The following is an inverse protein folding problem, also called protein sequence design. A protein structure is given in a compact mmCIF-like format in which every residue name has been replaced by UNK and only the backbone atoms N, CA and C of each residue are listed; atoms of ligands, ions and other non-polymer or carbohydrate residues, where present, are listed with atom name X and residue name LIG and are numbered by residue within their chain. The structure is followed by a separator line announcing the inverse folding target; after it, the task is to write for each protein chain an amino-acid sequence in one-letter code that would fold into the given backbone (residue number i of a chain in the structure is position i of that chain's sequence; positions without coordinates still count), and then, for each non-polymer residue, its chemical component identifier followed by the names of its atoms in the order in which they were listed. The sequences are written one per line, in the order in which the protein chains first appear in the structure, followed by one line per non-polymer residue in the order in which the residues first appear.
data_IF_568842344217
#
_entry.id   IF_568842344217
#
_cell.length_a   1.000
_cell.length_b   1.000
_cell.length_c   1.000
_cell.angle_alpha   90.00
_cell.angle_beta   90.00
_cell.angle_gamma   90.00
#
_symmetry.space_group_name_H-M   'P 1'
#
loop_
_entity.id
_entity.type
_entity.pdbx_description
1 polymer ?
#
# COMPACT_ATOMS: atom_id res chain seq x y z
N UNK A 1 3.36 14.37 2.29
CA UNK A 1 4.04 14.81 0.84
C UNK A 1 3.56 14.28 0.04
N UNK A 2 2.88 15.34 -1.29
CA UNK A 2 2.46 15.71 -2.57
C UNK A 2 3.72 15.53 -3.41
N UNK A 3 3.96 14.35 -3.39
CA UNK A 3 5.05 14.38 -4.89
C UNK A 3 4.60 14.20 -6.68
N UNK A 4 5.40 14.92 -7.16
CA UNK A 4 5.81 14.96 -8.93
C UNK A 4 4.55 15.69 -9.87
N UNK A 5 5.25 16.21 -10.45
CA UNK A 5 5.02 17.15 -11.60
C UNK A 5 5.11 16.59 -12.85
N UNK A 6 5.00 15.14 -13.03
CA UNK A 6 4.25 14.54 -14.09
C UNK A 6 2.98 13.77 -14.13
N UNK A 7 2.91 13.39 -15.65
CA UNK A 7 1.61 12.60 -15.74
C UNK A 7 1.18 11.32 -14.98
N UNK A 8 2.08 10.68 -15.06
CA UNK A 8 1.95 9.54 -14.22
C UNK A 8 1.75 9.60 -12.27
N UNK A 9 2.59 10.71 -11.86
CA UNK A 9 2.05 10.77 -10.93
C UNK A 9 1.05 11.64 -10.30
N UNK A 10 0.13 12.16 -11.58
CA UNK A 10 -1.14 12.87 -11.12
C UNK A 10 -2.07 11.94 -11.15
N UNK A 11 -1.66 10.61 -11.80
CA UNK A 11 -2.87 9.78 -11.95
C UNK A 11 -2.75 8.84 -10.54
N UNK A 12 -1.23 8.76 -9.96
CA UNK A 12 -1.33 8.00 -8.74
C UNK A 12 -2.03 8.68 -7.90
N UNK A 13 -2.26 10.14 -7.56
CA UNK A 13 -2.60 11.07 -6.97
C UNK A 13 -4.11 10.70 -7.07
N UNK A 14 -4.81 10.57 -8.24
CA UNK A 14 -6.28 10.27 -8.03
C UNK A 14 -6.63 9.47 -7.54
N UNK A 15 -5.83 8.21 -8.10
CA UNK A 15 -6.16 6.95 -7.19
C UNK A 15 -6.11 7.32 -5.54
N UNK A 16 -5.21 7.86 -4.72
CA UNK A 16 -4.86 7.88 -3.30
C UNK A 16 -5.93 8.60 -2.79
N UNK A 17 -6.61 9.87 -4.05
CA UNK A 17 -7.92 10.19 -3.12
C UNK A 17 -8.81 9.97 -3.15
N UNK A 18 -9.28 9.25 -4.14
CA UNK A 18 -10.32 8.09 -4.38
C UNK A 18 -10.78 7.37 -3.39
N UNK A 19 -9.38 6.36 -2.91
CA UNK A 19 -9.16 5.55 -2.34
C UNK A 19 -9.69 6.30 -0.09
N UNK A 20 -9.28 7.00 -0.45
CA UNK A 20 -9.08 7.95 0.80
C UNK A 20 -10.52 8.55 1.23
N UNK A 21 -11.17 9.00 0.15
CA UNK A 21 -12.92 8.84 -0.37
C UNK A 21 -13.69 8.11 0.23
N UNK A 22 -12.61 6.43 0.29
CA UNK A 22 -13.60 5.12 0.51
C UNK A 22 -14.23 4.69 -0.11
N UNK A 23 -14.10 5.27 -1.76
CA UNK A 23 -14.07 4.64 -3.32
C UNK A 23 -13.44 3.31 -3.50
N UNK A 24 -13.64 2.14 -2.68
CA UNK A 24 -13.09 0.75 -3.33
C UNK A 24 -13.03 0.30 -4.35
N UNK A 25 -13.55 1.04 -5.52
CA UNK A 25 -13.98 0.22 -6.37
C UNK A 25 -12.60 0.61 -7.43
N UNK A 26 -12.27 1.41 -7.14
CA UNK A 26 -11.00 1.76 -7.51
C UNK A 26 -9.74 0.84 -7.94
N UNK A 27 -9.64 0.07 -6.42
CA UNK A 27 -8.70 -0.80 -6.49
C UNK A 27 -8.24 -1.58 -7.50
N UNK A 28 -9.17 -2.37 -8.31
CA UNK A 28 -8.64 -3.24 -9.54
C UNK A 28 -7.85 -2.46 -10.46
N UNK A 29 -8.71 -0.96 -10.64
CA UNK A 29 -7.85 0.15 -11.71
C UNK A 29 -6.20 0.48 -10.74
N UNK A 30 -6.03 0.49 -10.17
CA UNK A 30 -5.40 0.97 -8.95
C UNK A 30 -3.88 0.13 -9.36
N UNK A 31 -4.41 -1.30 -8.95
CA UNK A 31 -3.40 -2.34 -8.78
C UNK A 31 -2.83 -2.67 -9.85
N UNK A 32 -3.56 -2.35 -11.24
CA UNK A 32 -3.30 -2.80 -12.91
C UNK A 32 -2.31 -1.87 -12.95
N UNK A 33 -2.72 -0.77 -12.76
CA UNK A 33 -1.44 0.60 -12.77
C UNK A 33 0.38 0.41 -12.48
N UNK A 34 -0.50 -0.35 -10.74
CA UNK A 34 1.06 -0.40 -10.26
C UNK A 34 1.85 -1.59 -11.29
N UNK A 35 1.12 -2.73 -11.87
CA UNK A 35 1.80 -3.74 -12.51
C UNK A 35 3.35 -3.12 -13.32
N UNK A 36 2.89 -1.69 -13.91
CA UNK A 36 4.06 -1.39 -14.56
C UNK A 36 4.63 -0.11 -14.23
N UNK A 37 4.63 -0.19 -12.90
CA UNK A 37 5.29 1.87 -11.93
C UNK A 37 5.60 0.87 -11.08
N UNK A 38 6.67 0.09 -10.75
CA UNK A 38 7.67 0.17 -9.53
C UNK A 38 8.12 0.85 -8.69
N UNK A 39 8.08 2.28 -8.73
CA UNK A 39 8.45 3.18 -8.09
C UNK A 39 7.31 3.58 -7.57
N UNK A 40 6.31 3.19 -7.77
CA UNK A 40 4.67 3.65 -7.21
C UNK A 40 4.41 2.89 -6.18
N UNK A 41 5.05 1.54 -6.37
CA UNK A 41 4.77 0.13 -5.76
C UNK A 41 4.75 0.57 -3.74
N UNK A 42 5.48 0.68 -3.24
CA UNK A 42 5.68 1.45 -1.86
C UNK A 42 4.59 2.46 -1.52
N UNK A 43 4.49 3.99 -2.37
CA UNK A 43 3.29 5.01 -2.05
C UNK A 43 2.62 4.09 -2.02
N UNK A 44 1.61 3.74 -3.00
CA UNK A 44 0.36 3.05 -2.82
C UNK A 44 -0.06 1.89 -2.27
N UNK A 45 0.93 0.97 -1.36
CA UNK A 45 0.59 -0.06 -0.82
C UNK A 45 0.10 0.59 0.38
N UNK A 46 1.04 1.99 1.35
CA UNK A 46 0.81 2.66 2.05
C UNK A 46 -0.60 3.08 2.48
N UNK A 47 -0.83 3.70 0.91
CA UNK A 47 -2.06 4.06 0.87
C UNK A 47 -3.57 3.28 1.23
N UNK A 48 -3.10 2.13 0.31
CA UNK A 48 -3.96 0.67 0.02
C UNK A 48 -4.15 0.08 2.01
N UNK A 49 -3.41 -0.07 2.16
CA UNK A 49 -3.56 -0.49 4.05
C UNK A 49 -3.86 0.30 4.24
N UNK A 50 -3.60 1.78 5.02
CA UNK A 50 -3.95 2.44 5.28
C UNK A 50 -5.65 2.79 5.17
N UNK A 51 -5.86 2.55 4.12
CA UNK A 51 -7.77 2.83 3.56
C UNK A 51 -8.29 2.09 3.89
N UNK A 52 -7.66 0.03 3.92
CA UNK A 52 -8.35 -0.77 4.79
C UNK A 52 -8.32 -1.07 6.32
N UNK A 53 -7.61 -0.61 6.48
CA UNK A 53 -7.35 -0.16 8.00
C UNK A 53 -8.82 0.57 8.38
N UNK A 54 -8.75 1.77 8.21
CA UNK A 54 -10.12 2.76 7.62
C UNK A 54 -11.87 2.61 7.66
N UNK A 55 -11.62 1.93 6.24
CA UNK A 55 -12.85 1.53 6.02
C UNK A 55 -12.94 0.10 5.82
N UNK A 56 -12.60 -0.91 6.71
CA UNK A 56 -12.12 -2.60 6.74
C UNK A 56 -12.82 -3.22 5.91
N UNK A 57 -12.02 -2.72 5.10
CA UNK A 57 -12.03 -4.33 4.01
C UNK A 57 -10.37 -5.07 3.45
N UNK A 58 -10.92 -5.87 3.27
CA UNK A 58 -9.60 -7.00 2.63
C UNK A 58 -9.02 -6.33 2.10
N UNK A 59 -7.62 -6.72 2.08
CA UNK A 59 -6.51 -6.34 0.71
C UNK A 59 -5.55 -7.60 0.76
N UNK A 60 -6.16 -8.79 1.51
CA UNK A 60 -4.75 -10.05 1.33
C UNK A 60 -4.26 -10.17 -0.27
N UNK A 61 -5.44 -10.57 -1.16
CA UNK A 61 -5.18 -10.77 -2.79
C UNK A 61 -4.45 -9.44 -3.11
N UNK A 62 -4.16 -8.67 -2.53
CA UNK A 62 -3.28 -7.73 -2.94
C UNK A 62 -1.84 -7.82 -2.37
N UNK A 63 -1.76 -7.75 -1.20
CA UNK A 63 -0.45 -8.05 -0.20
C UNK A 63 0.10 -9.38 -1.05
N UNK A 64 -0.61 -10.34 -1.47
CA UNK A 64 0.07 -11.74 -2.13
C UNK A 64 0.58 -11.04 -3.58
N UNK A 65 0.02 -10.34 -4.09
CA UNK A 65 0.10 -10.51 -5.47
C UNK A 65 1.77 -9.38 -5.48
N UNK A 66 1.51 -9.34 -4.78
CA UNK A 66 3.01 -7.82 -4.21
C UNK A 66 3.55 -8.17 -3.76
N UNK A 67 3.77 -9.62 -3.34
CA UNK A 67 4.69 -10.11 -1.68
C UNK A 67 6.43 -9.96 -2.15
N UNK A 68 6.15 -10.26 -3.26
CA UNK A 68 7.87 -10.32 -3.65
C UNK A 68 8.46 -8.90 -3.86
N UNK A 69 7.59 -8.20 -4.43
CA UNK A 69 8.05 -6.77 -4.19
C UNK A 69 8.21 -6.09 -3.00
N UNK A 70 7.50 -6.30 -1.90
CA UNK A 70 7.57 -6.14 -0.41
C UNK A 70 8.54 -7.23 0.52
N UNK A 71 8.95 -7.74 -0.25
CA UNK A 71 10.37 -8.48 0.36
C UNK A 71 11.53 -7.77 -0.17
N UNK A 72 11.54 -7.13 -1.11
CA UNK A 72 12.46 -5.85 -1.46
C UNK A 72 12.59 -4.65 -0.93
N UNK A 73 11.51 -4.44 0.55
CA UNK A 73 11.51 -2.81 0.65
C UNK A 73 12.47 -2.66 1.64
N UNK A 74 13.26 -3.80 2.18
CA UNK A 74 15.01 -3.61 3.09
C UNK A 74 15.66 -2.75 2.31
N UNK A 75 15.85 -3.24 0.97
CA UNK A 75 16.42 -2.46 0.50
C UNK A 75 16.27 -1.43 -0.54
N UNK A 76 15.59 -0.62 -0.01
CA UNK A 76 14.70 0.55 -0.50
C UNK A 76 15.35 1.60 0.24
N UNK A 77 15.99 2.64 -0.57
CA UNK A 77 16.72 4.21 0.23
C UNK A 77 15.83 4.59 0.69
N UNK A 78 14.33 4.41 1.26
CA UNK A 78 13.70 5.47 1.78
C UNK A 78 12.71 5.12 3.27
N UNK A 79 14.12 4.28 4.21
CA UNK A 79 13.06 3.44 5.26
C UNK A 79 12.29 4.49 6.15
N UNK A 80 12.26 5.70 5.73
CA UNK A 80 10.78 6.61 6.53
C UNK A 80 9.21 6.39 5.63
N UNK A 81 9.05 5.58 4.55
CA UNK A 81 8.14 5.03 3.97
C UNK A 81 8.00 3.21 3.76
N UNK A 82 9.10 3.09 4.11
CA UNK A 82 9.20 1.86 4.60
C UNK A 82 8.59 1.49 5.93
N UNK A 83 9.26 1.96 6.89
CA UNK A 83 8.32 1.84 8.37
C UNK A 83 6.99 2.40 8.48
N UNK A 84 6.64 3.38 7.57
CA UNK A 84 4.72 3.73 7.67
C UNK A 84 4.24 2.55 6.87
N UNK A 85 5.01 1.65 5.70
CA UNK A 85 4.46 0.80 5.60
C UNK A 85 3.62 -0.25 6.35
N UNK A 86 4.74 -0.79 7.27
CA UNK A 86 5.39 -1.76 8.23
C UNK A 86 4.21 -1.63 9.38
N UNK A 87 4.10 -0.12 10.06
CA UNK A 87 3.12 0.18 10.30
C UNK A 87 1.64 -0.32 10.60
N UNK A 88 1.16 0.37 8.94
CA UNK A 88 -0.02 0.27 8.51
C UNK A 88 -0.51 -1.23 8.78
N UNK A 89 0.75 -2.25 7.93
CA UNK A 89 0.66 -3.25 7.47
C UNK A 89 0.64 -3.79 9.20
N UNK A 90 1.17 -3.95 10.23
CA UNK A 90 1.26 -4.56 11.44
C UNK A 90 -0.21 -4.00 11.97
N UNK A 91 -0.96 -3.02 11.84
CA UNK A 91 -2.37 -2.74 12.08
C UNK A 91 -3.40 -3.55 11.57
N UNK A 92 -3.11 -3.56 10.70
CA UNK A 92 -4.21 -4.34 9.51
C UNK A 92 -4.22 -5.53 9.53
N UNK A 93 -3.14 -6.47 10.10
CA UNK A 93 -3.01 -8.14 10.50
C UNK A 93 -3.56 -7.89 12.08
N UNK A 94 -3.11 -7.07 12.97
CA UNK A 94 -3.68 -7.34 14.28
C UNK A 94 -4.90 -7.06 14.09
N UNK A 95 -5.85 -5.89 13.44
CA UNK A 95 -7.24 -6.20 13.56
C UNK A 95 -7.94 -7.21 12.86
N UNK A 96 -7.32 -8.10 12.09
CA UNK A 96 -7.87 -9.46 11.49
C UNK A 96 -7.79 -10.71 12.25
N UNK A 97 -7.12 -9.92 13.43
CA UNK A 97 -6.53 -11.34 14.43
C UNK A 97 -5.13 -12.15 13.72
N UNK A 98 -4.66 -11.49 13.07
CA UNK A 98 -3.95 -12.50 12.64
C UNK A 98 -1.81 -12.22 13.47
N UNK A 99 -2.50 -12.54 14.90
CA UNK A 99 -1.22 -11.96 15.86
C UNK A 99 -0.14 -12.95 15.89
N UNK A 100 0.05 -13.75 15.06
CA UNK A 100 1.41 -14.56 14.69
C UNK A 100 2.73 -13.50 13.36
N UNK A 101 2.02 -12.86 12.63
CA UNK A 101 2.54 -12.56 11.14
C UNK A 101 2.87 -11.11 11.66
N UNK A 102 2.66 -10.49 12.19
CA UNK A 102 3.25 -8.80 12.65
C UNK A 102 4.39 -8.96 13.96
N UNK A 103 4.69 -10.17 14.21
CA UNK A 103 6.32 -9.50 14.81
C UNK A 103 7.16 -10.96 14.24
N UNK A 104 7.28 -11.38 13.69
CA UNK A 104 7.85 -11.86 12.52
C UNK A 104 8.78 -11.03 11.43
N UNK A 105 8.21 -9.76 11.28
CA UNK A 105 8.45 -8.81 10.13
C UNK A 105 9.36 -7.92 10.94
N UNK A 106 9.43 -7.87 12.18
CA UNK A 106 10.42 -6.41 12.81
C UNK A 106 11.87 -6.95 13.06
#
# INVERSE_FOLDING_TARGET
MLVTTNIEGTKANVYTLDLFSGNINILTDYVDFLENHSEEILPALITIVQSANIFKFSIDDILERFSDSIISFDSYRDPINVSRYLYHKSKYEFENSRIGTGIDDI
#
